data_IF_697370405496
#
_entry.id   IF_697370405496
#
_cell.length_a   1.000
_cell.length_b   1.000
_cell.length_c   1.000
_cell.angle_alpha   90.00
_cell.angle_beta   90.00
_cell.angle_gamma   90.00
#
_symmetry.space_group_name_H-M   'P 1'
#
loop_
_entity.id
_entity.type
_entity.pdbx_description
1 polymer ?
#
# COMPACT_ATOMS: atom_id res chain seq x y z
N UNK A 1 5.01 4.92 -1.32
CA UNK A 1 4.38 6.03 -0.45
C UNK A 1 3.22 5.86 -0.20
N UNK A 2 2.67 5.90 1.37
CA UNK A 2 1.26 5.72 1.77
C UNK A 2 0.80 7.49 2.34
N UNK A 3 -0.09 7.49 2.30
CA UNK A 3 -1.10 8.79 2.97
C UNK A 3 -2.05 8.26 3.85
N UNK A 4 -2.33 9.06 5.14
CA UNK A 4 -3.29 8.65 5.99
C UNK A 4 -4.02 9.93 6.28
N UNK A 5 -6.08 9.84 6.26
CA UNK A 5 -6.61 10.75 6.59
C UNK A 5 -7.51 9.95 7.33
N UNK A 6 -7.26 10.41 8.83
CA UNK A 6 -8.86 10.30 9.79
C UNK A 6 -10.02 10.69 9.27
N UNK A 7 -11.12 9.94 9.44
CA UNK A 7 -12.18 10.20 8.40
C UNK A 7 -13.20 9.43 9.20
N UNK A 8 -13.33 8.91 10.34
CA UNK A 8 -14.37 8.26 11.68
C UNK A 8 -15.30 7.55 10.46
N UNK A 9 -14.91 6.72 9.38
CA UNK A 9 -15.77 5.94 8.81
C UNK A 9 -15.13 4.49 9.01
N UNK A 10 -15.36 3.48 8.31
CA UNK A 10 -14.69 2.24 7.87
C UNK A 10 -13.67 2.27 7.28
N UNK A 11 -12.33 1.71 7.60
CA UNK A 11 -10.99 1.98 6.88
C UNK A 11 -11.27 1.60 5.12
N UNK A 12 -10.73 2.63 4.59
CA UNK A 12 -10.72 2.22 3.18
C UNK A 12 -9.33 2.38 2.59
N UNK A 13 -9.13 1.91 1.75
CA UNK A 13 -7.80 1.74 0.86
C UNK A 13 -8.03 1.98 -0.46
N UNK A 14 -7.52 3.67 -1.14
CA UNK A 14 -7.11 3.30 -2.29
C UNK A 14 -5.82 3.14 -2.64
N UNK A 15 -5.83 2.69 -4.20
CA UNK A 15 -4.28 2.13 -4.44
C UNK A 15 -4.30 3.20 -6.11
N UNK A 16 -3.03 3.66 -5.68
CA UNK A 16 -3.00 4.34 -7.22
C UNK A 16 -1.33 3.90 -7.93
N UNK A 17 -1.72 3.13 -8.87
CA UNK A 17 -0.40 2.49 -9.55
C UNK A 17 -0.34 2.83 -11.08
N UNK A 18 0.58 3.80 -11.52
CA UNK A 18 0.60 4.35 -12.31
C UNK A 18 1.24 3.89 -13.60
N UNK A 19 1.31 3.75 -15.02
CA UNK A 19 1.58 2.99 -16.14
C UNK A 19 2.90 3.15 -16.31
N UNK A 20 3.37 4.72 -15.92
CA UNK A 20 4.99 5.21 -16.03
C UNK A 20 5.81 3.86 -14.87
N UNK A 21 5.27 3.52 -13.60
CA UNK A 21 5.87 2.62 -12.67
C UNK A 21 5.50 1.07 -13.26
N UNK A 22 4.46 1.09 -13.39
CA UNK A 22 4.55 -0.74 -13.75
C UNK A 22 3.68 -0.89 -15.21
N UNK A 23 4.33 -0.71 -16.22
CA UNK A 23 4.00 -0.87 -17.43
C UNK A 23 3.34 -2.28 -17.64
N UNK A 24 3.65 -3.37 -17.40
CA UNK A 24 2.83 -4.74 -17.23
C UNK A 24 1.40 -4.52 -16.73
N UNK A 25 -0.04 -4.68 -17.55
CA UNK A 25 -0.87 -4.55 -16.81
C UNK A 25 -1.02 -5.98 -15.74
N UNK A 26 -0.47 -7.45 -15.72
CA UNK A 26 -0.37 -7.89 -15.09
C UNK A 26 0.63 -7.48 -13.49
N UNK A 27 1.39 -7.02 -13.39
CA UNK A 27 2.06 -6.30 -12.58
C UNK A 27 1.61 -5.45 -11.94
N UNK A 28 1.02 -4.52 -12.80
CA UNK A 28 -0.30 -3.84 -11.73
C UNK A 28 -1.25 -4.68 -11.39
N UNK A 29 -1.95 -5.48 -11.52
CA UNK A 29 -3.06 -6.45 -11.00
C UNK A 29 -2.32 -7.12 -10.01
N UNK A 30 -1.23 -7.76 -9.88
CA UNK A 30 -0.28 -8.21 -8.58
C UNK A 30 -0.32 -7.27 -7.67
N UNK A 31 0.22 -6.12 -7.74
CA UNK A 31 0.53 -5.08 -7.25
C UNK A 31 -0.58 -4.61 -6.48
N UNK A 32 -1.99 -4.55 -7.02
CA UNK A 32 -3.18 -4.15 -6.33
C UNK A 32 -3.83 -5.25 -5.48
N UNK A 33 -3.82 -6.78 -5.84
CA UNK A 33 -4.01 -7.95 -5.27
C UNK A 33 -3.48 -7.85 -3.93
N UNK A 34 -2.11 -7.93 -4.26
CA UNK A 34 -1.22 -8.10 -3.05
C UNK A 34 -1.83 -6.96 -2.04
N UNK A 35 -1.44 -5.83 -2.07
CA UNK A 35 -1.91 -4.48 -1.05
C UNK A 35 -3.38 -4.49 -0.75
N UNK A 36 -4.58 -4.96 -1.88
CA UNK A 36 -5.83 -5.61 -0.98
C UNK A 36 -5.99 -6.93 -0.23
N UNK A 37 -4.95 -7.65 -0.43
CA UNK A 37 -4.81 -9.07 0.77
C UNK A 37 -4.23 -8.27 1.89
N UNK A 38 -3.09 -7.79 2.27
CA UNK A 38 -2.52 -7.64 2.79
C UNK A 38 -3.45 -6.20 4.06
N UNK A 39 -3.79 -5.56 3.45
CA UNK A 39 -4.95 -4.36 3.73
C UNK A 39 -5.93 -5.44 4.22
N UNK A 40 -6.75 -6.08 4.03
CA UNK A 40 -7.86 -7.30 4.38
C UNK A 40 -7.61 -8.01 5.75
N UNK A 41 -6.41 -7.85 5.55
CA UNK A 41 -6.13 -9.05 6.90
C UNK A 41 -5.67 -7.93 8.36
N UNK A 42 -5.34 -6.54 7.88
CA UNK A 42 -5.29 -5.38 8.56
C UNK A 42 -6.15 -4.43 9.00
N UNK A 43 -7.23 -4.98 8.34
CA UNK A 43 -8.34 -3.63 8.29
C UNK A 43 -8.83 -3.37 9.70
N UNK A 44 -8.76 -4.23 11.34
CA UNK A 44 -8.90 -3.57 12.11
C UNK A 44 -8.65 -2.51 12.75
N UNK A 45 -6.95 -2.72 12.37
CA UNK A 45 -5.86 -1.22 13.00
C UNK A 45 -5.77 -0.39 12.16
N UNK A 46 -6.79 -0.44 11.12
CA UNK A 46 -6.95 1.18 10.04
C UNK A 46 -8.64 1.57 10.74
N UNK A 47 -9.18 1.21 11.24
CA UNK A 47 -10.51 1.78 11.78
C UNK A 47 -10.59 2.88 12.26
N UNK A 48 -11.33 4.20 11.43
CA UNK A 48 -11.13 5.35 11.53
C UNK A 48 -10.45 6.09 10.45
N UNK A 49 -9.68 5.17 9.64
CA UNK A 49 -9.05 6.04 8.81
C UNK A 49 -9.05 5.69 6.96
N UNK A 50 -8.74 6.44 6.39
CA UNK A 50 -8.27 6.25 4.52
C UNK A 50 -6.84 6.10 4.49
N UNK A 51 -6.89 5.30 3.69
CA UNK A 51 -5.32 5.00 3.51
C UNK A 51 -5.36 5.33 1.95
N UNK A 52 -3.98 5.79 1.09
CA UNK A 52 -3.76 6.15 -0.40
C UNK A 52 -2.22 5.50 -0.43
N UNK A 53 -2.30 4.42 -1.18
CA UNK A 53 -1.11 3.52 -1.35
C UNK A 53 -0.82 4.48 -2.71
N UNK A 54 0.36 4.74 -2.77
CA UNK A 54 0.77 5.35 -4.32
C UNK A 54 2.25 4.42 -4.16
N UNK A 55 2.32 3.55 -5.55
CA UNK A 55 3.24 2.94 -6.04
C UNK A 55 4.60 3.79 -6.51
N UNK A 56 5.67 4.27 -6.00
CA UNK A 56 6.68 4.54 -6.25
C UNK A 56 7.61 4.27 -6.98
N UNK A 57 7.74 3.00 -6.89
CA UNK A 57 9.05 2.13 -7.12
C UNK A 57 8.98 1.68 -8.71
N UNK A 58 9.13 1.98 -9.41
CA UNK A 58 9.99 1.59 -11.30
C UNK A 58 10.38 0.00 -11.53
N UNK A 59 9.09 -0.58 -11.86
CA UNK A 59 9.34 -1.99 -12.36
C UNK A 59 10.09 -1.82 -13.48
N UNK A 60 11.31 -2.22 -13.57
CA UNK A 60 12.19 -1.94 -14.96
C UNK A 60 12.27 -3.29 -15.59
N UNK A 61 11.63 -3.08 -16.83
CA UNK A 61 11.29 -4.34 -17.52
C UNK A 61 12.50 -5.29 -17.87
N UNK A 62 13.60 -4.26 -17.94
CA UNK A 62 14.80 -4.70 -18.13
C UNK A 62 15.20 -5.95 -16.81
N UNK A 63 15.29 -5.37 -15.54
CA UNK A 63 15.86 -5.93 -14.67
C UNK A 63 14.87 -7.32 -14.42
N UNK A 64 13.52 -7.46 -14.60
CA UNK A 64 12.06 -8.11 -14.43
C UNK A 64 11.87 -8.96 -15.51
N UNK A 65 12.64 -9.82 -16.29
CA UNK A 65 11.93 -10.17 -17.60
C UNK A 65 10.70 -10.92 -17.26
N UNK A 66 10.02 -11.25 -16.40
CA UNK A 66 8.58 -12.30 -16.06
C UNK A 66 7.80 -11.28 -15.03
N UNK A 67 7.00 -11.20 -15.82
CA UNK A 67 5.70 -9.62 -15.57
C UNK A 67 5.07 -10.44 -13.80
N UNK A 68 5.66 -11.63 -13.77
CA UNK A 68 4.94 -12.01 -12.10
C UNK A 68 5.78 -13.50 -11.49
N UNK A 69 7.40 -13.42 -11.40
CA UNK A 69 8.58 -13.68 -11.26
C UNK A 69 8.01 -13.71 -9.17
N UNK A 70 8.30 -14.98 -9.05
CA UNK A 70 8.00 -15.26 -7.31
C UNK A 70 8.39 -14.27 -6.48
N UNK A 71 10.29 -14.11 -6.77
CA UNK A 71 10.73 -12.76 -6.42
C UNK A 71 10.09 -11.28 -6.83
N UNK A 72 9.96 -11.44 -7.45
CA UNK A 72 8.68 -10.04 -8.00
C UNK A 72 7.90 -9.51 -6.80
N UNK A 73 6.99 -10.58 -7.05
CA UNK A 73 6.32 -10.88 -6.34
C UNK A 73 6.12 -10.63 -4.56
N UNK A 74 7.70 -11.51 -3.62
CA UNK A 74 7.98 -11.00 -2.79
C UNK A 74 8.38 -9.98 -2.57
N UNK A 75 9.40 -9.10 -3.61
CA UNK A 75 9.66 -7.92 -3.29
C UNK A 75 8.76 -6.57 -3.31
N UNK A 76 7.66 -7.17 -4.25
CA UNK A 76 6.01 -6.11 -3.91
C UNK A 76 5.48 -6.36 -2.18
N UNK A 77 5.15 -7.26 -2.24
CA UNK A 77 4.46 -8.04 -1.11
C UNK A 77 5.80 -7.41 0.32
N UNK A 78 6.51 -7.36 0.29
CA UNK A 78 7.90 -6.71 1.61
C UNK A 78 7.69 -5.73 1.44
N UNK A 79 7.68 -4.85 0.50
CA UNK A 79 7.48 -3.11 0.34
C UNK A 79 6.00 -2.84 0.15
N UNK A 80 5.36 -3.53 0.30
CA UNK A 80 3.78 -3.29 0.63
C UNK A 80 3.50 -3.03 2.17
N UNK A 81 4.27 -4.33 2.63
CA UNK A 81 4.04 -4.34 4.45
C UNK A 81 4.71 -3.80 4.81
N UNK A 82 5.56 -2.99 4.53
CA UNK A 82 7.24 -2.33 5.38
C UNK A 82 5.88 -0.34 5.36
N UNK A 83 5.17 -0.30 4.35
CA UNK A 83 4.53 0.72 3.79
C UNK A 83 2.88 0.78 5.35
N UNK A 84 2.50 -0.52 4.62
CA UNK A 84 1.40 -0.76 5.98
C UNK A 84 1.88 -0.30 7.55
N UNK A 85 3.19 -1.00 7.58
CA UNK A 85 3.63 -1.40 9.22
C UNK A 85 3.78 0.47 9.75
N UNK A 86 4.17 1.28 8.76
CA UNK A 86 4.86 2.28 9.15
C UNK A 86 2.97 3.69 9.12
N UNK A 87 2.13 3.02 8.05
CA UNK A 87 0.93 3.56 8.66
C UNK A 87 0.50 3.42 9.66
N UNK A 88 0.27 1.97 9.74
CA UNK A 88 -0.18 1.57 11.60
C UNK A 88 0.67 2.33 12.02
N UNK A 89 1.99 2.59 12.79
CA UNK A 89 2.38 3.43 13.36
C UNK A 89 1.98 5.20 13.64
N UNK A 90 2.11 5.81 12.23
CA UNK A 90 1.26 6.97 12.14
C UNK A 90 -0.09 7.15 12.62
N UNK A 91 -0.69 6.12 12.67
CA UNK A 91 -2.12 5.90 12.31
C UNK A 91 -1.86 6.15 14.33
N UNK A 92 -1.41 5.10 14.91
CA UNK A 92 -1.32 4.99 16.69
C UNK A 92 -0.43 6.36 17.27
N UNK A 93 0.18 6.76 15.73
CA UNK A 93 0.97 8.21 16.85
C UNK A 93 -0.08 9.50 16.88
N UNK A 94 -1.06 9.60 15.81
CA UNK A 94 -2.09 10.19 15.44
C UNK A 94 -3.13 9.95 16.82
N UNK A 95 -3.58 9.11 16.61
CA UNK A 95 -4.77 8.60 17.59
C UNK A 95 -3.83 9.51 19.18
N UNK A 96 -2.70 8.68 19.32
CA UNK A 96 -2.36 9.04 20.61
C UNK A 96 -2.42 10.72 21.14
N UNK A 97 -1.91 11.54 19.82
CA UNK A 97 -1.82 13.16 19.86
C UNK A 97 -3.48 13.39 19.69
N UNK A 98 -4.06 13.75 20.85
CA UNK A 98 -5.66 14.51 20.55
C UNK A 98 -5.34 15.51 19.75
N UNK A 99 -5.96 15.75 18.45
CA UNK A 99 -6.24 17.11 17.94
C UNK A 99 -6.27 18.41 18.86
N UNK A 100 -5.28 19.06 19.28
CA UNK A 100 -4.95 20.33 19.72
C UNK A 100 -5.73 21.04 18.65
N UNK A 101 -6.60 21.88 18.57
CA UNK A 101 -7.35 22.95 18.10
C UNK A 101 -7.73 23.03 16.58
#
# INVERSE_FOLDING_TARGET
MIYGKPTGQPARLGLVVGKKYAPRAVTRNLVKRLARDAFRLRRAEFAGYDLLLRQHTRFDKKALPSAASAPLAAMCAAEIRELLDRAVREIALRASKPASE
#
